data_IF_415003613623
#
_entry.id   IF_415003613623
#
_cell.length_a   1.000
_cell.length_b   1.000
_cell.length_c   1.000
_cell.angle_alpha   90.00
_cell.angle_beta   90.00
_cell.angle_gamma   90.00
#
_symmetry.space_group_name_H-M   'P 1'
#
loop_
_entity.id
_entity.type
_entity.pdbx_description
1 polymer ?
#
# COMPACT_ATOMS: atom_id res chain seq x y z
N UNK A 1 -10.03 -10.71 -4.12
CA UNK A 1 -10.82 -8.86 -3.68
C UNK A 1 -11.36 -8.81 -4.91
N UNK A 2 -12.59 -8.35 -4.87
CA UNK A 2 -12.85 -7.67 -6.06
C UNK A 2 -12.36 -6.55 -6.63
N UNK A 3 -12.19 -5.83 -7.25
CA UNK A 3 -11.76 -4.53 -8.07
C UNK A 3 -11.91 -3.52 -7.31
N UNK A 4 -13.71 -3.37 -6.75
CA UNK A 4 -13.74 -2.52 -5.91
C UNK A 4 -13.26 -2.40 -4.67
N UNK A 5 -12.52 -3.54 -3.81
CA UNK A 5 -12.00 -3.52 -2.85
C UNK A 5 -10.46 -3.22 -2.78
N UNK A 6 -10.17 -3.57 -4.24
CA UNK A 6 -8.53 -3.31 -4.07
C UNK A 6 -8.45 -1.51 -4.62
N UNK A 7 -9.63 -1.03 -5.35
CA UNK A 7 -9.62 0.52 -5.26
C UNK A 7 -9.66 1.16 -3.42
N UNK A 8 -10.73 0.60 -3.21
CA UNK A 8 -10.63 1.30 -1.82
C UNK A 8 -9.36 0.53 -1.03
N UNK A 9 -8.91 -0.06 -1.06
CA UNK A 9 -7.68 -0.34 -0.47
C UNK A 9 -6.71 0.35 -0.71
N UNK A 10 -6.15 1.02 -2.13
CA UNK A 10 -5.44 2.19 -3.01
C UNK A 10 -5.84 3.12 -2.25
N UNK A 11 -7.08 3.82 -2.37
CA UNK A 11 -6.62 5.00 -1.63
C UNK A 11 -7.00 4.92 -0.08
N UNK A 12 -6.85 3.73 0.73
CA UNK A 12 -7.06 3.90 1.79
C UNK A 12 -5.41 3.78 2.26
N UNK A 13 -4.64 3.39 1.84
CA UNK A 13 -3.65 3.34 2.02
C UNK A 13 -2.65 4.83 1.69
N UNK A 14 -3.12 5.43 0.52
CA UNK A 14 -2.64 6.44 0.44
C UNK A 14 -3.01 7.86 1.01
N UNK A 15 -4.05 7.59 1.48
CA UNK A 15 -4.54 8.72 2.45
C UNK A 15 -4.19 8.80 3.87
N UNK A 16 -3.72 7.54 4.45
CA UNK A 16 -3.27 6.77 5.63
C UNK A 16 -1.33 7.75 5.74
N UNK A 17 -0.89 7.43 4.41
CA UNK A 17 0.49 7.78 4.05
C UNK A 17 0.46 9.70 3.88
N UNK A 18 -0.92 10.57 4.16
CA UNK A 18 -1.00 11.39 3.50
C UNK A 18 -0.36 12.12 2.08
N UNK A 19 -0.28 11.12 1.02
CA UNK A 19 -0.21 11.26 -0.06
C UNK A 19 -0.88 12.09 -0.59
N UNK A 20 -0.76 13.15 -1.58
CA UNK A 20 -1.64 13.43 -2.43
C UNK A 20 -1.88 11.99 -3.85
N UNK A 21 -2.67 11.97 -4.77
CA UNK A 21 -2.65 11.09 -5.97
C UNK A 21 -1.66 12.10 -6.46
N UNK A 22 -0.89 12.65 -7.17
CA UNK A 22 -0.10 13.03 -7.26
C UNK A 22 1.48 12.36 -6.87
N UNK A 23 1.49 12.59 -5.51
CA UNK A 23 2.74 12.06 -4.47
C UNK A 23 3.05 10.48 -4.78
N UNK A 24 1.63 9.76 -4.23
CA UNK A 24 1.23 8.39 -4.55
C UNK A 24 1.88 7.43 -6.14
N UNK A 25 1.62 8.34 -7.35
CA UNK A 25 1.56 7.96 -8.71
C UNK A 25 3.08 7.95 -8.73
N UNK A 26 3.96 9.13 -8.49
CA UNK A 26 5.27 9.45 -8.80
C UNK A 26 6.05 8.30 -7.96
N UNK A 27 5.40 7.57 -6.16
CA UNK A 27 6.54 6.84 -5.34
C UNK A 27 6.44 5.31 -6.28
N UNK A 28 4.88 4.83 -6.90
CA UNK A 28 4.59 4.29 -7.74
C UNK A 28 5.47 3.95 -9.18
N UNK A 29 6.33 5.34 -9.61
CA UNK A 29 6.41 5.18 -10.64
C UNK A 29 5.69 5.30 -12.07
N UNK A 30 4.44 5.76 -11.74
CA UNK A 30 3.38 5.38 -12.65
C UNK A 30 2.71 7.24 -12.91
N UNK A 31 2.15 7.23 -14.50
CA UNK A 31 2.06 8.70 -15.00
C UNK A 31 0.42 8.90 -13.88
N UNK A 32 0.20 10.08 -13.05
CA UNK A 32 -1.02 10.61 -12.77
C UNK A 32 -2.40 10.16 -13.57
N UNK A 33 -2.49 10.14 -14.72
CA UNK A 33 -3.64 10.07 -14.95
C UNK A 33 -4.23 8.51 -14.86
N UNK A 34 -3.47 7.80 -15.16
CA UNK A 34 -3.60 6.06 -14.90
C UNK A 34 -4.02 5.88 -13.58
N UNK A 35 -2.76 6.52 -12.19
CA UNK A 35 -3.40 6.56 -11.32
C UNK A 35 -4.80 6.77 -10.73
N UNK A 36 -5.02 8.28 -11.23
CA UNK A 36 -6.71 8.29 -10.97
C UNK A 36 -7.48 7.43 -11.82
N UNK A 37 -7.14 6.69 -12.91
CA UNK A 37 -8.08 5.31 -13.94
C UNK A 37 -8.19 4.84 -12.69
N UNK A 38 -7.35 4.50 -12.17
CA UNK A 38 -7.24 3.11 -10.65
C UNK A 38 -7.93 3.45 -9.54
N UNK A 39 -7.93 4.59 -8.85
CA UNK A 39 -8.51 5.50 -7.99
C UNK A 39 -10.12 5.63 -8.24
N UNK A 40 -10.75 6.22 -9.38
CA UNK A 40 -12.00 6.20 -9.83
C UNK A 40 -12.52 4.88 -10.04
N UNK A 41 -11.65 3.74 -10.83
CA UNK A 41 -12.53 2.47 -11.12
C UNK A 41 -12.74 2.58 -12.33
N UNK A 42 -11.78 3.54 -13.36
CA UNK A 42 -12.28 3.58 -14.82
C UNK A 42 -11.41 1.95 -15.17
N UNK A 43 -10.37 1.53 -14.74
CA UNK A 43 -9.67 0.60 -14.95
C UNK A 43 -8.93 -0.38 -14.02
N UNK A 44 -8.74 -1.48 -14.32
CA UNK A 44 -8.56 -2.79 -12.87
C UNK A 44 -7.36 -2.34 -12.28
N UNK A 45 -7.18 -2.42 -11.45
CA UNK A 45 -5.82 -2.02 -10.55
C UNK A 45 -4.95 -3.63 -11.08
N UNK A 46 -4.22 -3.64 -11.28
CA UNK A 46 -3.07 -4.74 -11.46
C UNK A 46 -2.56 -5.47 -10.23
N UNK A 47 -2.46 -6.26 -9.61
CA UNK A 47 -1.94 -6.96 -8.36
C UNK A 47 -0.57 -6.70 -7.96
N UNK A 48 0.24 -6.50 -8.99
CA UNK A 48 1.32 -5.78 -9.06
C UNK A 48 1.73 -4.68 -8.47
N UNK A 49 0.50 -3.83 -8.85
CA UNK A 49 0.49 -2.26 -8.43
C UNK A 49 -0.22 -2.29 -6.64
N UNK A 50 -0.69 -3.24 -6.16
CA UNK A 50 -1.35 -3.21 -5.26
C UNK A 50 -0.17 -3.73 -4.16
N UNK A 51 0.76 -5.18 -4.66
CA UNK A 51 1.98 -5.18 -4.01
C UNK A 51 3.38 -4.46 -3.69
N UNK A 52 3.35 -3.52 -5.02
CA UNK A 52 4.22 -1.98 -4.99
C UNK A 52 3.57 -1.37 -3.71
N UNK A 53 2.47 -0.68 -3.62
CA UNK A 53 1.85 -0.02 -3.00
C UNK A 53 2.08 -0.51 -1.67
N UNK A 54 1.67 -1.81 -1.12
CA UNK A 54 1.53 -2.14 0.26
C UNK A 54 3.29 -2.07 0.33
N UNK A 55 4.14 -2.68 -0.49
CA UNK A 55 5.72 -1.84 -0.17
C UNK A 55 5.96 -0.34 0.63
N UNK A 56 5.53 0.46 -0.39
CA UNK A 56 6.11 1.35 -0.29
C UNK A 56 5.59 1.80 1.33
N UNK A 57 4.11 1.54 1.66
CA UNK A 57 3.74 1.52 2.91
C UNK A 57 4.21 1.46 4.53
N UNK A 58 4.68 0.02 3.99
CA UNK A 58 5.77 -0.50 4.85
C UNK A 58 7.01 0.20 5.26
N UNK A 59 7.92 0.53 4.00
CA UNK A 59 8.87 1.47 3.96
C UNK A 59 8.80 2.53 4.67
N UNK A 60 7.59 3.30 4.36
CA UNK A 60 6.95 4.71 5.31
C UNK A 60 6.91 4.34 6.39
N UNK A 61 6.63 3.48 6.94
CA UNK A 61 6.12 3.28 8.62
C UNK A 61 7.52 3.01 9.07
N UNK A 62 8.61 1.77 8.55
CA UNK A 62 9.68 2.04 8.90
C UNK A 62 10.27 3.15 8.95
N UNK A 63 10.25 4.42 8.10
CA UNK A 63 11.50 5.81 8.09
C UNK A 63 10.27 6.48 9.48
N UNK A 64 9.25 6.46 9.69
CA UNK A 64 9.00 7.21 10.66
C UNK A 64 8.79 6.52 11.90
N UNK A 65 9.08 5.12 12.28
CA UNK A 65 9.01 4.33 13.02
C UNK A 65 7.49 4.46 13.68
N UNK A 66 6.20 4.25 12.56
CA UNK A 66 5.10 4.35 13.28
C UNK A 66 4.47 3.35 12.52
N UNK A 67 4.08 1.82 13.12
CA UNK A 67 3.66 0.39 12.08
C UNK A 67 2.48 0.91 11.88
N UNK A 68 1.80 1.68 12.57
CA UNK A 68 0.04 2.30 12.65
C UNK A 68 -0.16 2.59 11.31
N UNK A 69 0.65 3.24 10.34
CA UNK A 69 0.49 3.75 9.08
C UNK A 69 0.32 2.50 8.05
N UNK A 70 0.37 1.40 8.59
CA UNK A 70 0.30 -0.04 7.52
C UNK A 70 -0.83 -0.13 7.66
N UNK A 71 -1.74 -1.26 6.66
CA UNK A 71 -3.27 -1.28 7.07
C UNK A 71 -3.07 -3.00 7.64
N UNK A 72 -3.81 -2.80 8.51
CA UNK A 72 -3.94 -4.05 10.04
C UNK A 72 -3.82 -5.39 9.63
N UNK A 73 -3.80 -6.05 7.97
CA UNK A 73 -3.85 -7.25 7.70
C UNK A 73 -2.25 -7.54 7.42
N UNK A 74 -1.70 -6.54 6.74
CA UNK A 74 -0.09 -6.45 6.27
C UNK A 74 0.41 -6.11 8.13
N UNK A 75 -0.33 -5.93 9.01
CA UNK A 75 0.84 -5.60 10.15
C UNK A 75 0.90 -6.89 10.67
N UNK A 76 -0.95 -7.65 10.81
CA UNK A 76 -0.36 -8.81 11.30
C UNK A 76 0.77 -10.15 10.13
N UNK A 77 0.82 -10.03 9.41
CA UNK A 77 1.33 -10.65 8.32
C UNK A 77 2.74 -10.30 9.23
N UNK A 78 3.43 -9.22 8.90
CA UNK A 78 4.75 -8.55 9.20
C UNK A 78 5.03 -8.98 10.86
N UNK A 79 3.84 -9.12 11.79
CA UNK A 79 4.69 -9.42 13.30
C UNK A 79 4.45 -11.17 13.10
N UNK A 80 3.51 -11.87 12.11
CA UNK A 80 3.55 -13.62 12.08
C UNK A 80 5.15 -13.38 11.55
N UNK A 81 5.73 -12.90 10.50
CA UNK A 81 7.09 -13.03 10.10
C UNK A 81 8.07 -13.14 11.02
N UNK A 82 8.06 -11.54 11.73
CA UNK A 82 9.25 -11.01 12.74
C UNK A 82 8.94 -12.09 14.16
N UNK A 83 7.99 -13.01 14.81
CA UNK A 83 8.11 -13.98 15.24
C UNK A 83 8.65 -15.47 14.79
N UNK A 84 8.58 -15.50 13.25
CA UNK A 84 9.28 -16.76 13.16
C UNK A 84 10.86 -16.35 12.82
N UNK A 85 11.00 -15.03 12.70
CA UNK A 85 12.38 -14.55 12.66
C UNK A 85 13.55 -15.01 14.31
N UNK A 86 12.66 -14.50 15.07
CA UNK A 86 12.97 -14.24 15.99
C UNK A 86 13.16 -15.72 16.59
N UNK A 87 12.56 -16.59 16.19
CA UNK A 87 12.33 -18.05 16.58
C UNK A 87 13.82 -18.74 16.39
N UNK A 88 14.60 -18.44 14.94
CA UNK A 88 15.42 -18.79 14.12
C UNK A 88 16.72 -17.97 14.62
N UNK A 89 16.74 -17.37 15.36
CA UNK A 89 17.54 -15.93 15.83
C UNK A 89 18.35 -16.38 16.83
#
# INVERSE_FOLDING_TARGET
MSDQDKMQELVAIRTALGFTQSRMAHEIDMNLRDYQAFEWGEVEIPDLYLRAIERIAMLHAVRHRNPMMVPPAMRAEALQFARLVDMEA
#
